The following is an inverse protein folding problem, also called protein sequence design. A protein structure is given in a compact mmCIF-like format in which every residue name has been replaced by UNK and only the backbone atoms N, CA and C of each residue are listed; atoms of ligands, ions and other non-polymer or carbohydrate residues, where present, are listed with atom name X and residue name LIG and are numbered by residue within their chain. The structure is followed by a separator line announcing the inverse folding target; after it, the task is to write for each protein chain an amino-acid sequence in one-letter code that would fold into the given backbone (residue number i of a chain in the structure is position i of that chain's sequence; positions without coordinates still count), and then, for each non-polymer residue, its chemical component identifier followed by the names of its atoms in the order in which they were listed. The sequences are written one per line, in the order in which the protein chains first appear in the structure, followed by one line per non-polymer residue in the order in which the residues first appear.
data_IF_994000234608
#
_entry.id   IF_994000234608
#
_cell.length_a   1.000
_cell.length_b   1.000
_cell.length_c   1.000
_cell.angle_alpha   90.00
_cell.angle_beta   90.00
_cell.angle_gamma   90.00
#
_symmetry.space_group_name_H-M   'P 1'
#
loop_
_entity.id
_entity.type
_entity.pdbx_description
1 polymer ?
#
# COMPACT_ATOMS: atom_id res chain seq x y z
N UNK A 1 -0.90 -9.96 -16.44
CA UNK A 1 0.52 -9.73 -16.41
C UNK A 1 1.28 -10.47 -15.88
N UNK A 2 2.31 -10.96 -16.78
CA UNK A 2 3.62 -11.71 -16.56
C UNK A 2 3.76 -11.11 -15.00
N UNK A 3 4.03 -12.69 -13.87
CA UNK A 3 4.93 -12.30 -12.68
C UNK A 3 5.37 -11.49 -12.99
N UNK A 4 5.89 -10.47 -12.73
CA UNK A 4 6.94 -9.29 -12.97
C UNK A 4 6.95 -8.36 -11.47
N UNK A 5 8.07 -8.71 -11.00
CA UNK A 5 8.63 -7.85 -9.90
C UNK A 5 9.61 -6.94 -10.60
N UNK A 6 9.45 -5.20 -10.28
CA UNK A 6 10.11 -4.20 -11.02
C UNK A 6 10.77 -3.47 -9.39
N UNK A 7 11.73 -3.57 -9.35
CA UNK A 7 12.29 -2.24 -8.30
C UNK A 7 12.93 -0.75 -8.87
N UNK A 8 12.69 0.22 -8.32
CA UNK A 8 13.44 1.12 -8.55
C UNK A 8 13.96 1.58 -7.86
N UNK A 9 15.59 1.85 -7.33
CA UNK A 9 16.21 2.21 -6.32
C UNK A 9 16.01 3.75 -6.10
N UNK A 10 15.74 4.16 -4.68
CA UNK A 10 15.69 5.22 -4.34
C UNK A 10 17.03 6.61 -4.62
N UNK A 11 16.31 7.38 -4.67
CA UNK A 11 17.27 8.93 -4.69
C UNK A 11 18.33 8.75 -4.06
N UNK A 12 19.80 8.73 -4.65
CA UNK A 12 21.25 7.96 -4.35
C UNK A 12 21.38 9.32 -2.57
N UNK A 13 21.21 10.02 -3.34
CA UNK A 13 21.07 11.40 -1.96
C UNK A 13 20.52 11.29 -0.47
N UNK A 14 19.23 10.72 -0.69
CA UNK A 14 18.74 10.34 0.83
C UNK A 14 18.76 8.83 0.81
N UNK A 15 19.41 8.10 0.28
CA UNK A 15 20.40 6.72 0.42
C UNK A 15 21.62 7.13 1.33
N UNK A 16 22.31 7.85 1.44
CA UNK A 16 23.81 8.21 1.61
C UNK A 16 23.33 8.63 3.38
N UNK A 17 22.14 9.18 3.91
CA UNK A 17 22.11 9.30 5.24
C UNK A 17 20.83 7.88 6.00
N UNK A 18 20.84 6.55 5.52
CA UNK A 18 20.15 5.77 5.65
C UNK A 18 20.62 5.48 7.11
N UNK A 19 21.26 5.21 7.69
CA UNK A 19 21.90 4.79 9.10
C UNK A 19 21.53 5.87 10.30
N UNK A 20 21.30 7.28 9.45
CA UNK A 20 20.90 8.26 10.53
C UNK A 20 19.75 8.62 10.66
N UNK A 21 18.59 8.28 9.57
CA UNK A 21 17.17 8.31 9.93
C UNK A 21 16.66 7.24 10.73
N UNK A 22 15.88 7.43 11.04
CA UNK A 22 14.26 6.75 12.02
C UNK A 22 13.10 7.12 11.80
N UNK A 23 12.29 5.44 12.22
CA UNK A 23 10.80 5.94 11.91
C UNK A 23 10.34 6.82 12.92
N UNK A 24 9.89 8.00 12.67
CA UNK A 24 8.78 8.80 13.16
C UNK A 24 7.27 7.97 13.38
N UNK A 25 6.79 8.36 14.16
CA UNK A 25 5.45 7.45 14.62
C UNK A 25 4.46 8.62 13.54
N UNK A 26 3.74 8.16 12.70
CA UNK A 26 2.74 9.03 11.95
C UNK A 26 1.16 9.28 12.66
N UNK A 27 0.40 9.73 12.33
CA UNK A 27 -1.16 9.63 13.38
C UNK A 27 -1.95 8.32 12.60
N UNK A 28 -1.51 8.10 11.21
CA UNK A 28 -1.34 6.69 10.82
C UNK A 28 -1.44 5.71 11.40
N UNK A 29 -0.08 5.66 12.37
CA UNK A 29 -0.02 4.35 12.72
C UNK A 29 -0.58 4.07 14.13
N UNK A 30 -1.60 4.84 14.56
CA UNK A 30 -2.26 4.39 16.20
C UNK A 30 -3.80 4.14 15.49
N UNK A 31 -4.01 4.79 14.39
CA UNK A 31 -4.80 4.33 13.37
C UNK A 31 -5.37 3.33 12.36
N UNK A 32 -3.83 2.95 12.05
CA UNK A 32 -3.54 2.03 11.03
C UNK A 32 -4.67 1.48 11.16
N UNK A 33 -5.53 0.14 11.68
CA UNK A 33 -6.66 -0.90 11.43
C UNK A 33 -7.96 -0.27 11.46
N UNK A 34 -7.96 1.35 11.63
CA UNK A 34 -8.92 1.37 11.00
C UNK A 34 -9.02 2.25 9.91
N UNK A 35 -7.57 2.78 9.12
CA UNK A 35 -7.71 3.26 7.82
C UNK A 35 -7.62 2.22 7.03
N UNK A 36 -7.15 1.06 7.29
CA UNK A 36 -6.91 -0.44 6.87
C UNK A 36 -8.36 -1.03 6.48
N UNK A 37 -9.33 -0.71 7.35
CA UNK A 37 -11.01 -1.46 6.71
C UNK A 37 -11.30 -0.47 6.25
N UNK A 38 -10.85 1.18 6.43
CA UNK A 38 -11.39 1.80 5.34
C UNK A 38 -11.21 1.88 3.86
N UNK A 39 -9.96 1.52 3.77
CA UNK A 39 -9.00 0.61 2.62
C UNK A 39 -9.63 -0.11 1.99
N UNK A 40 -9.87 -1.52 2.71
CA UNK A 40 -10.72 -2.60 2.65
C UNK A 40 -12.18 -2.45 2.05
N UNK A 41 -13.07 -1.39 2.92
CA UNK A 41 -14.23 -0.68 2.04
C UNK A 41 -14.58 -0.46 0.86
N UNK A 42 -13.24 0.23 1.01
CA UNK A 42 -13.60 1.42 -0.22
C UNK A 42 -13.07 0.32 -1.34
N UNK A 43 -12.32 -0.33 -1.28
CA UNK A 43 -11.41 -0.93 -2.35
C UNK A 43 -12.92 -2.97 -2.87
N UNK A 44 -13.43 -2.98 -1.82
CA UNK A 44 -14.35 -3.74 -2.07
C UNK A 44 -15.88 -3.72 -2.35
N UNK A 45 -16.45 -2.81 -2.10
CA UNK A 45 -17.60 -2.24 -1.65
C UNK A 45 -18.00 -0.85 -2.46
N UNK A 46 -17.10 0.23 -2.51
CA UNK A 46 -17.35 1.36 -2.82
C UNK A 46 -17.18 1.89 -4.20
N UNK A 47 -16.64 1.17 -4.54
CA UNK A 47 -15.77 1.20 -6.50
C UNK A 47 -14.34 1.63 -6.03
N UNK A 48 -13.77 2.12 -5.22
CA UNK A 48 -12.35 2.08 -5.66
C UNK A 48 -11.62 1.29 -6.24
N UNK A 49 -11.19 1.22 -6.95
CA UNK A 49 -10.29 0.28 -7.95
C UNK A 49 -8.85 0.59 -7.64
N UNK A 50 -8.30 1.27 -7.20
CA UNK A 50 -6.94 1.62 -6.76
C UNK A 50 -7.29 2.49 -5.68
N UNK A 51 -6.19 1.82 -4.77
CA UNK A 51 -6.01 2.85 -3.47
C UNK A 51 -4.36 3.08 -3.31
N UNK A 52 -4.03 4.28 -2.79
CA UNK A 52 -2.41 4.69 -2.44
C UNK A 52 -2.80 5.16 -0.94
N UNK A 53 -2.54 3.96 -0.07
CA UNK A 53 -1.88 4.50 1.56
C UNK A 53 -0.69 5.48 1.41
N UNK A 54 -0.32 6.63 1.72
CA UNK A 54 0.95 7.18 2.40
C UNK A 54 1.11 7.40 3.42
N UNK A 55 1.90 6.24 4.25
CA UNK A 55 1.41 6.20 5.85
C UNK A 55 2.38 7.20 6.29
N UNK A 56 3.63 7.56 5.61
CA UNK A 56 4.17 8.54 6.47
C UNK A 56 3.11 10.22 6.30
N UNK A 57 2.89 10.32 5.31
CA UNK A 57 2.01 11.68 5.20
C UNK A 57 0.67 11.46 5.85
N UNK A 58 0.28 10.46 6.08
CA UNK A 58 -1.07 10.40 6.89
C UNK A 58 -2.30 10.85 5.99
N UNK A 59 -2.20 10.18 4.74
CA UNK A 59 -3.24 10.61 3.42
C UNK A 59 -3.58 8.96 2.86
N UNK A 60 -4.64 9.10 1.65
CA UNK A 60 -5.08 8.35 0.96
C UNK A 60 -5.02 8.92 -0.48
N UNK A 61 -4.82 7.97 -1.33
CA UNK A 61 -5.14 8.76 -2.74
C UNK A 61 -6.13 7.79 -3.54
N UNK A 62 -6.95 7.91 -4.11
CA UNK A 62 -7.71 7.31 -4.32
C UNK A 62 -8.52 7.00 -5.73
N UNK A 63 -9.13 5.97 -6.75
CA UNK A 63 -9.27 6.00 -8.00
C UNK A 63 -10.68 5.36 -8.03
N UNK A 64 -11.25 5.53 -8.13
CA UNK A 64 -12.87 5.19 -8.73
C UNK A 64 -13.30 4.93 -9.78
N UNK A 65 -14.27 3.54 -10.38
CA UNK A 65 -14.39 3.12 -11.42
C UNK A 65 -15.24 4.23 -12.01
N UNK A 66 -16.53 4.82 -11.47
CA UNK A 66 -17.16 5.81 -12.14
C UNK A 66 -16.57 7.42 -12.23
N UNK A 67 -15.35 7.42 -11.84
CA UNK A 67 -14.73 8.51 -12.54
C UNK A 67 -12.75 7.89 -12.63
N UNK A 68 -12.62 7.27 -13.24
CA UNK A 68 -11.05 6.37 -13.47
C UNK A 68 -10.06 7.91 -13.60
N UNK A 69 -10.32 8.89 -14.14
CA UNK A 69 -9.48 9.65 -14.44
C UNK A 69 -9.03 11.08 -13.59
N UNK A 70 -9.85 11.02 -12.60
CA UNK A 70 -9.55 12.10 -11.72
C UNK A 70 -9.49 11.00 -10.11
N UNK A 71 -8.47 10.88 -9.72
CA UNK A 71 -8.01 10.86 -8.80
C UNK A 71 -8.37 11.21 -7.52
N UNK A 72 -9.15 11.33 -6.11
CA UNK A 72 -9.22 12.05 -4.88
C UNK A 72 -8.38 11.98 -3.69
N UNK A 73 -8.23 12.59 -3.20
CA UNK A 73 -6.89 12.38 -2.04
C UNK A 73 -7.77 13.07 -0.63
N UNK A 74 -7.91 12.18 0.32
CA UNK A 74 -7.97 11.89 1.63
C UNK A 74 -6.71 12.34 2.66
N UNK A 75 -7.11 13.34 4.07
CA UNK A 75 -6.59 13.37 4.63
C UNK A 75 -7.09 12.34 5.81
N UNK A 76 -6.10 11.75 7.11
CA UNK A 76 -6.71 11.64 8.22
C UNK A 76 -7.82 11.62 8.71
N UNK A 77 -8.25 13.14 9.02
CA UNK A 77 -9.29 13.51 9.76
C UNK A 77 -10.69 12.83 8.82
N UNK A 78 -10.28 13.07 7.61
CA UNK A 78 -11.42 12.80 6.91
C UNK A 78 -11.92 11.52 6.97
N UNK A 79 -10.52 10.64 6.68
CA UNK A 79 -10.57 9.01 6.34
C UNK A 79 -11.74 8.72 8.07
N UNK A 80 -10.97 9.25 9.20
CA UNK A 80 -11.29 9.12 10.45
C UNK A 80 -13.00 9.29 10.99
N UNK A 81 -13.59 10.36 9.77
CA UNK A 81 -14.79 10.86 9.94
C UNK A 81 -15.87 9.62 9.94
N UNK A 82 -16.71 9.76 11.23
CA UNK A 82 -18.10 8.75 10.73
C UNK A 82 -18.72 8.31 10.09
N UNK A 83 -18.90 7.69 9.57
CA UNK A 83 -19.46 7.31 8.08
C UNK A 83 -18.92 7.63 6.93
N UNK A 84 -17.54 8.12 6.81
CA UNK A 84 -16.40 8.45 5.52
C UNK A 84 -16.42 7.54 4.34
N UNK A 85 -16.96 6.15 4.76
CA UNK A 85 -17.24 5.08 3.18
C UNK A 85 -18.64 5.21 3.13
N UNK A 86 -19.64 5.83 3.86
CA UNK A 86 -21.30 5.96 3.68
C UNK A 86 -21.38 7.14 2.34
N UNK A 87 -20.59 7.98 2.48
CA UNK A 87 -20.59 8.77 1.29
C UNK A 87 -20.54 8.46 -0.11
N UNK A 88 -19.81 7.31 -0.29
CA UNK A 88 -19.67 6.49 -2.03
C UNK A 88 -20.95 5.12 -1.37
N UNK A 89 -21.44 5.64 -3.25
CA UNK A 89 -22.30 4.88 -3.62
C UNK A 89 -21.60 2.97 -3.72
N UNK A 90 -22.23 2.03 -3.01
CA UNK A 90 -21.86 0.95 -3.81
C UNK A 90 -22.00 0.25 -5.43
N UNK A 91 -20.60 0.01 -5.22
CA UNK A 91 -19.97 -0.15 -6.91
C UNK A 91 -19.94 -1.36 -7.01
N UNK A 92 -20.62 -2.82 -7.29
CA UNK A 92 -19.76 -3.52 -7.51
C UNK A 92 -18.96 -3.83 -8.71
N UNK A 93 -17.70 -4.54 -8.39
CA UNK A 93 -16.61 -4.51 -9.81
C UNK A 93 -16.54 -5.49 -10.31
N UNK A 94 -17.31 -6.79 -9.82
CA UNK A 94 -17.17 -8.23 -10.56
C UNK A 94 -16.98 -8.00 -11.97
N UNK A 95 -18.00 -7.31 -12.84
CA UNK A 95 -18.17 -7.30 -13.98
C UNK A 95 -16.53 -6.46 -14.69
N UNK A 96 -15.77 -5.71 -13.86
CA UNK A 96 -14.62 -5.30 -14.18
C UNK A 96 -12.93 -6.82 -14.39
N UNK A 97 -13.97 -7.76 -13.82
CA UNK A 97 -13.16 -8.92 -13.21
C UNK A 97 -11.94 -8.96 -12.63
N UNK A 98 -11.83 -8.14 -11.15
CA UNK A 98 -10.69 -8.22 -10.54
C UNK A 98 -10.01 -9.35 -10.69
N UNK A 99 -8.92 -9.00 -9.82
CA UNK A 99 -7.64 -10.57 -10.19
C UNK A 99 -7.23 -9.88 -8.91
N UNK A 100 -7.73 -9.57 -7.89
CA UNK A 100 -7.04 -9.26 -6.75
C UNK A 100 -8.72 -8.96 -5.73
N UNK A 101 -9.24 -10.46 -4.55
CA UNK A 101 -10.44 -10.80 -4.46
C UNK A 101 -10.04 -9.73 -2.78
N UNK A 102 -11.32 -10.21 -2.02
CA UNK A 102 -11.98 -9.33 -0.97
C UNK A 102 -10.76 -10.40 0.32
N UNK A 103 -10.08 -11.37 0.27
CA UNK A 103 -9.17 -11.92 1.43
C UNK A 103 -7.95 -11.44 0.94
N UNK A 104 -7.63 -12.14 -0.28
CA UNK A 104 -6.37 -11.07 -0.65
C UNK A 104 -6.35 -9.91 -0.15
N UNK A 105 -7.21 -8.30 -0.77
CA UNK A 105 -7.10 -7.29 -0.37
C UNK A 105 -6.62 -7.21 1.53
N UNK A 106 -7.12 -7.97 2.00
CA UNK A 106 -6.71 -8.06 3.52
C UNK A 106 -5.20 -8.89 4.02
N UNK A 107 -4.92 -9.96 3.57
CA UNK A 107 -3.53 -10.19 3.04
C UNK A 107 -2.21 -9.37 2.93
N UNK A 108 -2.56 -8.65 1.80
CA UNK A 108 -1.89 -7.71 1.44
C UNK A 108 -1.99 -5.68 2.25
N UNK A 109 -3.31 -6.14 3.34
CA UNK A 109 -3.06 -4.99 3.74
C UNK A 109 -2.60 -5.37 5.19
N UNK A 110 -2.73 -6.33 5.93
CA UNK A 110 -1.90 -6.83 6.65
C UNK A 110 -0.26 -7.19 6.80
N UNK A 111 0.14 -7.11 5.27
CA UNK A 111 1.83 -7.55 4.75
C UNK A 111 2.15 -5.88 5.13
N UNK A 112 1.29 -4.50 4.48
CA UNK A 112 1.56 -3.57 4.88
C UNK A 112 2.10 -2.82 6.06
N UNK A 113 1.07 -3.72 7.18
CA UNK A 113 1.24 -2.91 8.51
C UNK A 113 2.24 -3.84 8.83
N UNK A 114 2.70 -4.86 8.55
CA UNK A 114 4.11 -5.64 9.21
C UNK A 114 5.03 -4.52 8.35
N UNK A 115 5.09 -4.37 7.26
CA UNK A 115 6.39 -3.91 7.07
C UNK A 115 6.70 -2.48 7.27
N UNK A 116 5.69 -1.88 7.48
CA UNK A 116 5.32 -0.39 8.68
C UNK A 116 5.79 -0.49 10.14
N UNK A 117 5.80 -1.42 10.52
CA UNK A 117 6.09 -1.88 11.75
C UNK A 117 6.93 -2.59 12.40
N UNK A 118 7.72 -3.21 11.74
CA UNK A 118 9.08 -4.00 11.33
C UNK A 118 10.25 -3.39 12.14
N UNK A 119 10.80 -2.21 11.67
CA UNK A 119 11.81 -1.92 11.40
C UNK A 119 11.74 -0.49 11.60
N UNK A 120 12.94 0.15 12.27
CA UNK A 120 13.00 1.70 12.48
C UNK A 120 13.94 1.99 11.09
N UNK A 121 14.42 1.69 10.49
CA UNK A 121 15.52 2.26 9.54
C UNK A 121 14.95 1.89 8.08
N UNK A 122 14.47 1.10 7.41
CA UNK A 122 13.93 -0.21 6.55
C UNK A 122 12.08 -0.38 6.96
N UNK A 123 11.53 0.68 6.54
CA UNK A 123 9.97 0.79 6.90
C UNK A 123 9.39 1.21 5.79
N UNK A 124 8.05 0.55 5.24
CA UNK A 124 7.27 0.86 4.39
C UNK A 124 6.28 2.65 4.49
N UNK A 125 6.93 3.18 3.26
CA UNK A 125 6.41 5.12 3.88
C UNK A 125 4.98 5.02 2.77
N UNK A 126 5.12 4.01 1.49
CA UNK A 126 3.54 4.15 1.01
C UNK A 126 3.52 2.62 0.69
N UNK A 127 2.05 2.16 0.76
CA UNK A 127 1.05 1.25 0.01
C UNK A 127 0.79 1.40 -0.97
N UNK A 128 0.31 0.89 -2.50
CA UNK A 128 -0.67 0.49 -3.08
C UNK A 128 -1.58 -0.70 -3.79
N UNK A 129 -2.59 -0.39 -4.19
CA UNK A 129 -3.67 -1.85 -3.81
C UNK A 129 -4.42 -1.37 -5.57
N UNK A 130 -3.79 -1.50 -6.09
CA UNK A 130 -4.37 -1.73 -7.97
C UNK A 130 -5.71 -3.41 -8.14
N UNK A 131 -6.62 -3.74 -7.92
CA UNK A 131 -7.63 -5.03 -7.79
C UNK A 131 -7.76 -5.07 -9.26
N UNK A 132 -8.00 -4.42 -10.27
CA UNK A 132 -7.82 -4.78 -11.49
C UNK A 132 -7.05 -5.25 -12.31
N UNK A 133 -5.47 -4.64 -12.55
CA UNK A 133 -4.51 -4.78 -13.14
C UNK A 133 -3.73 -5.82 -12.08
N UNK A 134 -4.04 -5.76 -10.46
CA UNK A 134 -3.23 -6.82 -9.46
C UNK A 134 -1.79 -6.19 -9.07
N UNK A 135 -1.43 -4.92 -10.14
CA UNK A 135 -0.69 -3.73 -9.43
C UNK A 135 -0.81 -3.75 -7.53
N UNK A 136 0.37 -4.29 -6.92
CA UNK A 136 1.00 -3.97 -5.93
C UNK A 136 1.90 -2.90 -5.82
N UNK A 137 2.32 -1.88 -5.32
CA UNK A 137 3.59 -0.58 -4.91
C UNK A 137 3.85 -1.12 -3.70
N UNK A 138 5.18 -0.65 -3.53
CA UNK A 138 6.32 -0.30 -1.99
C UNK A 138 6.81 0.40 -2.14
N UNK A 139 6.15 1.45 -1.82
CA UNK A 139 7.84 2.63 -1.34
C UNK A 139 8.18 2.70 -0.01
N UNK A 140 9.56 1.97 0.37
CA UNK A 140 10.51 1.89 1.43
C UNK A 140 11.01 3.28 1.53
N UNK A 141 11.59 3.84 3.00
CA UNK A 141 12.45 4.76 3.19
C UNK A 141 13.39 4.75 2.34
N UNK A 142 14.05 3.74 2.04
CA UNK A 142 15.53 4.38 1.47
C UNK A 142 15.97 3.35 0.51
N UNK A 143 14.82 2.23 -0.06
CA UNK A 143 14.94 1.37 -1.14
C UNK A 143 14.26 1.69 -1.88
N UNK A 144 13.82 2.40 -2.37
CA UNK A 144 13.08 2.97 -3.29
C UNK A 144 11.41 2.34 -3.32
N UNK A 145 11.34 1.99 -4.98
CA UNK A 145 9.94 1.18 -5.07
C UNK A 145 10.12 0.02 -5.67
N UNK A 146 9.09 -0.56 -5.03
CA UNK A 146 8.70 -2.32 -5.73
C UNK A 146 7.38 -1.94 -6.25
N UNK A 147 7.55 -2.75 -7.60
CA UNK A 147 6.39 -2.72 -8.70
C UNK A 147 6.27 -4.26 -8.45
N UNK A 148 4.85 -4.51 -7.74
CA UNK A 148 5.00 -6.14 -7.76
C UNK A 148 3.41 -6.63 -8.44
N UNK A 149 3.56 -7.43 -9.19
CA UNK A 149 2.19 -8.43 -9.52
C UNK A 149 1.70 -9.22 -8.09
N UNK A 150 0.39 -8.91 -8.02
CA UNK A 150 -0.21 -9.77 -7.30
C UNK A 150 0.10 -11.19 -6.77
N UNK A 151 0.14 -12.16 -7.69
CA UNK A 151 0.79 -13.53 -7.98
C UNK A 151 2.08 -13.52 -6.71
N UNK A 152 3.14 -12.98 -7.88
CA UNK A 152 4.87 -12.83 -7.25
C UNK A 152 4.38 -12.22 -5.48
N UNK A 153 3.98 -11.66 -5.29
CA UNK A 153 3.62 -10.97 -4.22
C UNK A 153 3.06 -11.46 -2.82
N UNK A 154 1.97 -12.51 -3.28
CA UNK A 154 1.74 -13.87 -2.49
C UNK A 154 2.73 -14.97 -2.43
N UNK A 155 3.27 -14.79 -3.72
CA UNK A 155 4.77 -16.26 -3.54
C UNK A 155 5.38 -15.56 -2.59
N UNK A 156 6.35 -14.26 -2.62
CA UNK A 156 6.72 -13.58 -1.44
C UNK A 156 6.29 -13.24 -0.09
N UNK A 157 5.31 -13.11 0.07
CA UNK A 157 4.25 -12.94 0.92
C UNK A 157 5.43 -13.41 2.50
N UNK A 158 5.59 -12.38 3.27
CA UNK A 158 5.99 -12.61 4.73
C UNK A 158 8.04 -12.54 4.17
N UNK A 159 8.15 -12.47 3.28
CA UNK A 159 9.80 -12.50 2.70
C UNK A 159 10.43 -12.06 2.64
N UNK A 160 9.52 -10.03 2.73
CA UNK A 160 10.30 -9.14 2.18
C UNK A 160 10.44 -8.78 3.34
N UNK A 161 11.75 -7.71 3.50
CA UNK A 161 12.42 -7.22 4.75
C UNK A 161 13.14 -8.55 6.01
N UNK A 162 13.01 -9.48 5.55
CA UNK A 162 13.86 -10.60 6.34
C UNK A 162 15.11 -10.33 6.00
N UNK A 163 15.83 -10.88 7.01
CA UNK A 163 17.49 -10.97 6.79
C UNK A 163 18.16 -11.93 6.05
N UNK A 164 17.21 -12.59 5.05
CA UNK A 164 17.59 -13.31 3.98
C UNK A 164 18.15 -12.27 2.43
N UNK A 165 17.02 -11.50 2.39
CA UNK A 165 17.51 -10.72 1.08
C UNK A 165 18.89 -9.55 1.60
N UNK A 166 18.34 -8.98 2.84
CA UNK A 166 19.86 -7.99 3.08
C UNK A 166 21.54 -8.61 3.07
N UNK A 167 21.80 -10.15 2.64
CA UNK A 167 22.90 -10.39 2.39
C UNK A 167 23.16 -10.58 0.25
N UNK A 168 22.14 -10.52 0.04
CA UNK A 168 22.46 -10.30 -1.77
C UNK A 168 22.74 -8.97 -2.13
N UNK A 169 22.26 -7.83 -1.27
CA UNK A 169 22.82 -6.60 -1.99
C UNK A 169 24.18 -5.97 -1.24
N UNK A 170 25.10 -6.53 -0.52
CA UNK A 170 25.92 -6.03 -0.01
C UNK A 170 26.80 -6.77 -1.18
N UNK A 171 26.94 -8.02 -1.63
CA UNK A 171 27.87 -8.55 -2.47
C UNK A 171 28.34 -7.97 -3.81
#
# INVERSE_FOLDING_TARGET
MPQRWLQVKGDPSVRAFLFEQSRVESLFDEQLDKVHKCVHTLLTKKGAFHVKIHYSSSQLTCWFVDDAFRYRVYVLDEVLTPGFCDQFHDIPQEHLKPVVDEDDIHLILNEFKRLRKTDQTIYLRNGSINRINGMINMTFSCDGTHYIDHKMFFEKLDTFGTEEEAIKDVA
#
